data_IF_915119569691
#
_entry.id   IF_915119569691
#
_cell.length_a   1.000
_cell.length_b   1.000
_cell.length_c   1.000
_cell.angle_alpha   90.00
_cell.angle_beta   90.00
_cell.angle_gamma   90.00
#
_symmetry.space_group_name_H-M   'P 1'
#
loop_
_entity.id
_entity.type
_entity.pdbx_description
1 polymer ?
#
# COMPACT_ATOMS: atom_id res chain seq x y z
N UNK A 1 -22.98 -1.83 -14.37
CA UNK A 1 -22.82 -0.53 -14.07
C UNK A 1 -22.91 -0.83 -12.18
N UNK A 2 -24.17 -1.05 -11.85
CA UNK A 2 -24.84 -1.58 -10.45
C UNK A 2 -23.22 -1.90 -9.47
N UNK A 3 -23.44 -3.23 -10.13
CA UNK A 3 -22.87 -4.43 -9.97
C UNK A 3 -20.69 -4.33 -9.69
N UNK A 4 -20.24 -3.27 -11.11
CA UNK A 4 -19.26 -2.76 -10.76
C UNK A 4 -18.72 -1.68 -9.86
N UNK A 5 -19.69 -0.73 -9.81
CA UNK A 5 -19.66 0.25 -7.99
C UNK A 5 -19.59 -0.43 -6.96
N UNK A 6 -20.27 -1.13 -6.70
CA UNK A 6 -20.63 -2.17 -5.51
C UNK A 6 -19.59 -2.55 -5.28
N UNK A 7 -18.90 -3.64 -6.21
CA UNK A 7 -17.37 -4.27 -5.90
C UNK A 7 -16.08 -3.14 -5.59
N UNK A 8 -16.44 -2.02 -6.37
CA UNK A 8 -15.41 -0.46 -6.38
C UNK A 8 -15.43 -0.51 -4.81
N UNK A 9 -16.56 -0.12 -4.31
CA UNK A 9 -16.92 0.30 -2.80
C UNK A 9 -16.15 -0.60 -1.93
N UNK A 10 -16.39 -2.07 -2.08
CA UNK A 10 -15.94 -3.10 -1.58
C UNK A 10 -14.04 -2.93 -1.17
N UNK A 11 -13.96 -3.21 -2.65
CA UNK A 11 -12.46 -2.54 -2.72
C UNK A 11 -11.74 -1.71 -2.08
N UNK A 12 -12.51 -0.28 -2.41
CA UNK A 12 -12.12 0.76 -1.60
C UNK A 12 -11.85 0.41 0.19
N UNK A 13 -13.10 -0.35 0.40
CA UNK A 13 -13.31 -0.92 2.02
C UNK A 13 -11.80 -1.19 2.36
N UNK A 14 -11.49 -2.75 1.38
CA UNK A 14 -10.02 -3.12 1.62
C UNK A 14 -9.25 -2.85 1.98
N UNK A 15 -8.72 -2.11 0.91
CA UNK A 15 -7.40 -1.51 0.54
C UNK A 15 -7.11 -0.06 1.87
N UNK A 16 -9.14 0.57 2.17
CA UNK A 16 -8.52 1.58 3.20
C UNK A 16 -8.29 1.39 4.35
N UNK A 17 -6.79 1.71 4.93
CA UNK A 17 -5.61 1.66 5.88
C UNK A 17 -5.17 2.19 6.83
N UNK A 18 -4.35 2.43 7.54
CA UNK A 18 -3.49 3.34 8.12
C UNK A 18 -2.66 4.14 7.38
N UNK A 19 -1.99 3.46 6.24
CA UNK A 19 -1.04 3.98 5.52
C UNK A 19 -1.64 4.92 4.50
N UNK A 20 -2.72 4.63 3.95
CA UNK A 20 -3.76 5.76 3.15
C UNK A 20 -4.37 6.91 3.89
N UNK A 21 -4.36 7.21 5.29
CA UNK A 21 -4.36 8.51 6.37
C UNK A 21 -3.19 8.89 6.42
N UNK A 22 -2.17 8.20 6.80
CA UNK A 22 -0.73 8.91 7.20
C UNK A 22 -0.23 9.78 6.17
N UNK A 23 0.57 9.02 4.93
CA UNK A 23 1.48 9.43 4.47
C UNK A 23 0.86 10.95 3.49
N UNK A 24 -0.39 11.12 3.38
CA UNK A 24 -0.82 12.14 1.66
C UNK A 24 -0.73 13.19 2.80
N UNK A 25 -1.14 13.10 3.88
CA UNK A 25 -1.18 14.79 4.96
C UNK A 25 0.23 14.42 5.02
N UNK A 26 1.20 13.90 5.34
CA UNK A 26 2.84 13.71 5.62
C UNK A 26 3.64 14.35 4.36
N UNK A 27 3.46 14.17 3.23
CA UNK A 27 3.65 14.45 2.35
C UNK A 27 3.55 15.89 2.14
N UNK A 28 1.86 16.35 1.96
CA UNK A 28 1.26 17.88 1.94
C UNK A 28 2.10 18.73 2.91
N UNK A 29 2.46 18.46 4.39
CA UNK A 29 3.41 19.03 4.91
C UNK A 29 4.96 19.37 4.23
N UNK A 30 5.13 18.38 3.72
CA UNK A 30 6.88 17.96 3.38
C UNK A 30 7.25 18.86 2.23
N UNK A 31 5.89 19.11 1.24
CA UNK A 31 5.82 19.18 -0.35
C UNK A 31 6.07 20.92 -0.48
N UNK A 32 5.43 21.51 0.74
CA UNK A 32 5.09 23.31 0.21
C UNK A 32 4.85 24.04 -0.85
N UNK A 33 5.66 24.58 -1.32
CA UNK A 33 4.76 25.38 -2.36
C UNK A 33 5.28 24.15 -3.89
N UNK A 34 5.63 23.19 -3.79
CA UNK A 34 5.54 21.48 -4.57
C UNK A 34 4.76 20.85 -4.51
N UNK A 35 3.85 20.86 -3.76
CA UNK A 35 2.82 20.45 -3.42
C UNK A 35 2.40 19.46 -4.16
N UNK A 36 1.73 20.17 -5.90
CA UNK A 36 1.37 19.53 -7.10
C UNK A 36 1.54 18.38 -7.57
N UNK A 37 3.17 18.85 -8.16
CA UNK A 37 4.02 17.50 -8.73
C UNK A 37 4.23 16.61 -7.59
N UNK A 38 4.44 16.86 -6.14
CA UNK A 38 4.01 15.86 -5.43
C UNK A 38 3.45 14.82 -5.20
N UNK A 39 1.89 15.75 -4.85
CA UNK A 39 0.93 14.61 -4.76
C UNK A 39 0.56 13.83 -6.27
N UNK A 40 0.70 14.14 -7.52
CA UNK A 40 0.85 14.12 -8.61
C UNK A 40 1.43 12.39 -8.53
N UNK A 41 2.83 12.38 -8.38
CA UNK A 41 3.83 11.10 -8.17
C UNK A 41 3.11 10.07 -7.22
N UNK A 42 2.77 10.89 -6.23
CA UNK A 42 2.14 9.94 -4.63
C UNK A 42 0.88 9.13 -5.41
N UNK A 43 -0.14 9.99 -5.89
CA UNK A 43 -1.32 9.17 -6.83
C UNK A 43 -1.33 8.21 -7.64
N UNK A 44 0.00 9.06 -8.59
CA UNK A 44 0.49 7.56 -9.47
C UNK A 44 1.13 6.39 -9.03
N UNK A 45 1.58 6.73 -8.06
CA UNK A 45 2.22 5.22 -7.49
C UNK A 45 1.09 4.46 -6.52
N UNK A 46 0.70 4.85 -5.13
CA UNK A 46 -0.03 4.75 -4.76
C UNK A 46 -1.30 4.24 -4.81
N UNK A 47 -2.03 4.76 -6.26
CA UNK A 47 -3.41 4.60 -6.53
C UNK A 47 -3.22 3.91 -7.75
N UNK A 48 -2.76 4.40 -9.23
CA UNK A 48 -2.34 3.66 -10.52
C UNK A 48 -1.89 2.96 -10.20
N UNK A 49 -0.54 2.93 -9.87
CA UNK A 49 -0.04 1.28 -9.91
C UNK A 49 -0.94 0.43 -9.40
N UNK A 50 -1.60 0.22 -8.30
CA UNK A 50 -2.29 -0.54 -7.24
C UNK A 50 -3.90 -0.94 -8.24
N UNK A 51 -4.38 0.20 -8.87
CA UNK A 51 -5.37 -0.24 -9.46
C UNK A 51 -5.02 -1.35 -10.95
N UNK A 52 -4.16 -0.58 -11.55
CA UNK A 52 -3.77 -1.37 -12.58
C UNK A 52 -3.38 -2.73 -11.94
N UNK A 53 -2.61 -3.08 -11.04
CA UNK A 53 -2.22 -4.39 -10.80
C UNK A 53 -3.51 -4.74 -10.06
N UNK A 54 -4.26 -4.32 -9.36
CA UNK A 54 -5.14 -5.04 -9.55
C UNK A 54 -6.62 -5.61 -10.23
N UNK A 55 -6.90 -4.99 -11.35
CA UNK A 55 -7.15 -4.89 -12.51
C UNK A 55 -6.51 -6.27 -13.25
N UNK A 56 -5.33 -6.29 -13.69
CA UNK A 56 -4.20 -7.32 -13.94
C UNK A 56 -4.52 -8.79 -13.53
N UNK A 57 -3.95 -8.34 -11.86
CA UNK A 57 -4.11 -10.00 -11.19
C UNK A 57 -5.68 -10.23 -10.89
N UNK A 58 -6.97 -9.17 -11.45
CA UNK A 58 -8.25 -9.93 -11.27
C UNK A 58 -8.54 -10.67 -12.70
N UNK A 59 -8.23 -10.09 -14.00
CA UNK A 59 -8.00 -10.85 -15.03
C UNK A 59 -7.76 -12.49 -15.04
N UNK A 60 -6.86 -12.51 -14.55
CA UNK A 60 -6.22 -13.77 -14.28
C UNK A 60 -6.36 -14.51 -13.46
N UNK A 61 -6.93 -15.90 -13.90
CA UNK A 61 -7.87 -16.80 -12.99
C UNK A 61 -7.27 -17.15 -11.66
N UNK A 62 -5.90 -17.64 -12.20
CA UNK A 62 -4.96 -18.07 -11.01
C UNK A 62 -4.43 -16.86 -10.24
N UNK A 63 -4.25 -15.53 -10.38
CA UNK A 63 -3.57 -14.53 -10.02
C UNK A 63 -1.88 -14.72 -10.13
N UNK A 64 -1.30 -14.04 -9.62
CA UNK A 64 -0.04 -13.47 -9.96
C UNK A 64 1.35 -14.62 -9.74
N UNK A 65 0.72 -15.26 -8.84
CA UNK A 65 1.34 -16.68 -8.70
C UNK A 65 1.47 -17.64 -9.45
N UNK A 66 0.78 -17.77 -10.16
CA UNK A 66 0.62 -18.65 -10.90
C UNK A 66 1.45 -18.19 -12.90
N UNK A 67 0.97 -16.89 -12.88
CA UNK A 67 1.88 -15.88 -13.95
C UNK A 67 3.25 -15.97 -14.05
N UNK A 68 3.87 -15.52 -12.32
CA UNK A 68 5.25 -15.80 -12.33
C UNK A 68 5.40 -17.59 -12.53
N UNK A 69 4.81 -18.31 -11.77
CA UNK A 69 5.38 -19.71 -11.71
C UNK A 69 5.24 -20.26 -13.44
N UNK A 70 4.43 -19.93 -14.38
CA UNK A 70 4.91 -20.23 -15.77
C UNK A 70 5.61 -19.45 -16.62
N UNK A 71 5.89 -17.99 -16.11
CA UNK A 71 6.30 -17.21 -17.46
C UNK A 71 7.88 -16.59 -17.08
N UNK A 72 8.05 -16.99 -15.34
CA UNK A 72 9.46 -16.50 -14.77
C UNK A 72 10.02 -17.75 -14.44
N UNK A 73 9.75 -18.20 -12.65
CA UNK A 73 9.93 -19.54 -12.21
C UNK A 73 9.63 -19.50 -10.88
N UNK A 74 9.03 -21.28 -10.47
CA UNK A 74 8.95 -21.24 -9.34
C UNK A 74 9.32 -20.55 -8.37
N UNK A 75 10.72 -20.70 -8.56
CA UNK A 75 11.53 -20.41 -6.68
C UNK A 75 11.63 -19.06 -6.86
N UNK A 76 11.31 -18.23 -7.97
CA UNK A 76 11.41 -16.27 -8.06
C UNK A 76 9.66 -16.24 -6.89
N UNK A 77 9.07 -16.65 -8.17
CA UNK A 77 7.35 -16.66 -7.46
C UNK A 77 7.01 -16.99 -6.14
N UNK A 78 7.95 -18.16 -5.49
CA UNK A 78 7.65 -18.09 -4.27
C UNK A 78 8.41 -17.39 -3.46
N UNK A 79 9.62 -16.75 -3.69
CA UNK A 79 10.68 -16.22 -3.25
C UNK A 79 10.12 -14.49 -2.97
N UNK A 80 9.15 -13.92 -3.89
CA UNK A 80 8.73 -12.92 -4.17
C UNK A 80 7.47 -13.12 -3.62
N UNK A 81 6.66 -13.69 -3.38
CA UNK A 81 5.09 -13.78 -2.45
C UNK A 81 5.59 -14.14 -0.99
N UNK A 82 6.67 -14.81 -0.87
CA UNK A 82 6.55 -14.70 0.93
C UNK A 82 7.38 -13.57 1.54
N UNK A 83 8.48 -12.85 0.57
CA UNK A 83 8.93 -11.39 1.08
C UNK A 83 7.17 -10.56 1.41
N UNK A 84 6.24 -10.75 0.20
CA UNK A 84 5.21 -9.79 -0.07
C UNK A 84 4.40 -10.03 1.19
N UNK A 85 4.23 -11.07 1.17
CA UNK A 85 3.28 -11.53 2.33
C UNK A 85 3.96 -11.39 3.38
N UNK A 86 5.05 -11.26 4.04
CA UNK A 86 5.80 -11.12 5.09
C UNK A 86 5.86 -9.43 5.36
N UNK A 87 5.58 -8.20 4.27
CA UNK A 87 5.80 -7.15 4.38
C UNK A 87 4.48 -6.62 4.60
N UNK A 88 3.47 -7.03 4.05
CA UNK A 88 2.56 -6.48 4.24
C UNK A 88 1.26 -7.35 5.48
N UNK A 89 2.17 -8.19 5.90
CA UNK A 89 1.52 -8.89 6.99
C UNK A 89 2.85 -8.49 8.48
N UNK A 90 3.37 -9.09 9.37
CA UNK A 90 3.46 -8.90 10.28
C UNK A 90 5.21 -8.31 10.32
N UNK A 91 5.47 -8.00 9.28
CA UNK A 91 6.88 -6.95 9.58
C UNK A 91 6.69 -5.75 9.30
N UNK A 92 5.62 -5.03 8.66
CA UNK A 92 5.37 -3.87 8.36
C UNK A 92 3.66 -2.76 8.52
N UNK A 93 2.53 -4.08 7.58
CA UNK A 93 1.83 -3.23 7.97
C UNK A 93 0.13 -3.49 8.76
N UNK A 94 1.01 -4.54 9.71
CA UNK A 94 0.04 -5.22 10.88
C UNK A 94 0.74 -4.52 11.87
N UNK A 95 2.05 -4.19 12.43
CA UNK A 95 2.29 -3.88 13.25
C UNK A 95 2.72 -2.13 12.91
N UNK A 96 2.20 -1.27 11.97
CA UNK A 96 2.10 0.09 11.75
C UNK A 96 0.70 0.32 11.64
N UNK A 97 -0.24 -0.55 11.07
CA UNK A 97 -1.85 -0.21 11.96
C UNK A 97 -2.30 0.05 13.27
N UNK A 98 -1.29 -0.79 14.18
CA UNK A 98 -1.43 -0.78 15.32
C UNK A 98 -0.85 0.45 16.49
N UNK A 99 0.18 0.93 15.86
CA UNK A 99 0.93 1.98 15.90
C UNK A 99 0.30 2.98 15.77
N UNK A 100 -0.20 3.19 14.21
CA UNK A 100 -1.32 4.62 13.94
C UNK A 100 -2.26 4.51 14.84
N UNK A 101 -3.31 3.26 15.21
CA UNK A 101 -4.12 3.28 16.06
C UNK A 101 -3.83 3.92 17.16
N UNK A 102 -2.74 3.38 17.58
CA UNK A 102 -2.58 4.60 19.48
C UNK A 102 -2.15 5.46 18.87
N UNK A 103 -1.46 5.95 18.18
CA UNK A 103 -0.81 7.41 17.66
C UNK A 103 -2.15 8.41 17.27
N UNK A 104 -3.06 8.24 16.55
CA UNK A 104 -4.20 8.76 16.88
C UNK A 104 -5.21 8.83 17.82
N UNK A 105 -5.71 7.96 17.83
CA UNK A 105 -6.50 7.54 18.84
C UNK A 105 -6.33 7.77 19.90
N UNK A 106 -5.26 7.14 20.68
CA UNK A 106 -5.14 6.84 21.85
C UNK A 106 -3.92 7.76 22.62
N UNK A 107 -3.02 8.28 22.34
CA UNK A 107 -1.97 8.95 22.11
C UNK A 107 -1.90 10.79 22.32
N UNK A 108 -3.06 11.42 21.61
CA UNK A 108 -3.66 12.81 22.25
C UNK A 108 -4.37 12.95 23.72
N UNK A 109 -5.25 11.98 24.22
CA UNK A 109 -5.90 11.49 25.35
C UNK A 109 -4.96 11.21 26.58
N UNK A 110 -3.64 10.74 26.20
CA UNK A 110 -2.94 10.37 27.54
C UNK A 110 -1.71 11.13 27.43
N UNK A 111 -2.03 12.43 27.20
CA UNK A 111 -0.58 13.25 27.36
C UNK A 111 0.85 12.98 26.59
N UNK A 112 0.75 11.82 25.46
CA UNK A 112 1.88 11.93 24.72
C UNK A 112 1.78 9.99 24.30
N UNK A 113 2.99 9.85 23.46
CA UNK A 113 3.49 8.74 23.39
C UNK A 113 4.12 7.90 24.00
N UNK A 114 3.94 7.86 25.65
CA UNK A 114 4.89 7.07 26.45
C UNK A 114 4.68 5.57 26.28
N UNK A 115 5.66 4.85 26.00
CA UNK A 115 5.52 3.41 26.07
C UNK A 115 5.19 2.28 26.88
N UNK A 116 4.68 2.71 28.08
CA UNK A 116 3.93 2.22 29.19
C UNK A 116 2.24 1.87 28.24
N UNK A 117 2.08 3.05 28.08
CA UNK A 117 0.79 3.65 27.07
C UNK A 117 0.76 2.51 25.74
N UNK A 118 1.14 2.65 25.20
CA UNK A 118 1.81 2.10 23.96
C UNK A 118 1.73 0.68 24.40
N UNK A 119 2.18 0.28 25.36
CA UNK A 119 2.55 -1.25 25.52
C UNK A 119 0.97 -1.82 25.77
N UNK A 120 0.40 -1.18 26.44
CA UNK A 120 -0.86 -1.36 27.24
C UNK A 120 -1.70 -1.59 26.26
N UNK A 121 -2.00 -0.41 25.16
CA UNK A 121 -2.79 -0.71 23.97
C UNK A 121 -2.48 -2.02 23.39
N UNK A 122 -0.86 -2.14 22.93
CA UNK A 122 -0.85 -3.04 21.73
C UNK A 122 -1.32 -4.56 22.53
N UNK A 123 -1.10 -4.43 23.67
CA UNK A 123 -1.60 -5.91 24.32
C UNK A 123 -3.21 -6.00 23.68
N UNK A 124 -3.47 -5.64 24.22
CA UNK A 124 -5.53 -5.19 24.32
C UNK A 124 -5.82 -5.63 22.97
N UNK A 125 -5.10 -4.99 22.04
CA UNK A 125 -5.02 -4.76 20.28
C UNK A 125 -5.02 -5.89 19.84
N UNK A 126 -3.72 -6.41 20.14
CA UNK A 126 -3.41 -7.63 19.11
C UNK A 126 -3.88 -9.07 19.99
N UNK A 127 -4.07 -9.42 21.38
CA UNK A 127 -4.99 -9.89 21.80
C UNK A 127 -6.77 -9.98 21.06
N UNK A 128 -7.30 -9.09 21.25
CA UNK A 128 -8.44 -9.28 20.06
C UNK A 128 -8.13 -9.65 18.75
N UNK A 129 -7.54 -8.58 17.98
CA UNK A 129 -7.02 -9.29 16.87
C UNK A 129 -6.67 -10.67 16.62
N UNK A 130 -5.74 -11.19 17.59
CA UNK A 130 -5.73 -12.49 17.45
C UNK A 130 -6.80 -13.37 17.69
N UNK A 131 -7.64 -13.26 18.48
CA UNK A 131 -8.88 -13.98 19.06
C UNK A 131 -9.86 -14.07 17.74
N UNK A 132 -10.11 -12.92 16.82
CA UNK A 132 -11.26 -12.23 15.89
C UNK A 132 -9.99 -13.59 14.15
N UNK A 133 -8.87 -13.36 14.25
CA UNK A 133 -8.15 -13.97 13.20
C UNK A 133 -8.55 -15.42 13.12
N UNK A 134 -8.70 -15.97 14.70
CA UNK A 134 -8.33 -17.73 14.51
C UNK A 134 -9.73 -17.98 14.44
N UNK A 135 -10.70 -17.39 14.63
CA UNK A 135 -12.40 -17.88 14.44
C UNK A 135 -12.73 -16.37 13.64
N UNK A 136 -12.51 -16.26 11.76
CA UNK A 136 -12.96 -15.34 11.47
C UNK A 136 -14.64 -15.63 11.48
N UNK A 137 -14.97 -14.57 12.04
CA UNK A 137 -16.83 -14.72 12.40
C UNK A 137 -17.28 -13.41 10.94
N UNK A 138 -18.62 -13.90 10.60
CA UNK A 138 -19.17 -13.00 9.49
C UNK A 138 -19.29 -11.49 10.00
N UNK A 139 -19.10 -11.64 11.12
CA UNK A 139 -19.32 -9.78 11.80
C UNK A 139 -18.13 -8.83 11.48
N UNK A 140 -17.36 -9.25 11.37
CA UNK A 140 -15.59 -8.32 10.55
C UNK A 140 -16.24 -8.09 9.18
N UNK A 141 -16.53 -8.65 8.69
CA UNK A 141 -17.05 -8.27 7.06
C UNK A 141 -17.81 -7.32 7.21
N UNK A 142 -19.42 -7.36 8.25
CA UNK A 142 -20.15 -6.64 8.21
C UNK A 142 -19.88 -5.40 8.60
N UNK A 143 -18.60 -5.12 10.16
CA UNK A 143 -18.43 -3.98 10.54
C UNK A 143 -17.75 -3.13 9.45
N UNK A 144 -16.92 -3.83 8.45
CA UNK A 144 -15.93 -3.58 7.48
C UNK A 144 -17.12 -2.15 6.85
N UNK A 145 -18.17 -2.92 5.78
CA UNK A 145 -18.87 -2.89 4.91
C UNK A 145 -19.42 -1.39 5.53
N UNK A 146 -19.62 -1.04 7.14
CA UNK A 146 -21.02 -0.10 7.06
C UNK A 146 -19.58 0.94 7.86
N UNK A 147 -18.41 0.38 8.28
CA UNK A 147 -17.30 1.32 9.32
C UNK A 147 -16.74 2.24 7.89
N UNK A 148 -16.35 1.61 7.02
CA UNK A 148 -15.90 2.09 6.02
C UNK A 148 -16.45 3.25 5.28
N UNK A 149 -17.70 3.46 5.00
CA UNK A 149 -18.21 4.62 4.13
C UNK A 149 -18.14 5.88 5.40
N UNK A 150 -18.82 5.43 6.60
CA UNK A 150 -18.82 6.70 7.61
C UNK A 150 -17.74 7.16 7.61
N UNK A 151 -16.51 6.84 7.78
CA UNK A 151 -15.32 6.90 7.95
C UNK A 151 -14.50 7.71 6.69
N UNK A 152 -14.18 7.11 5.70
CA UNK A 152 -14.70 7.97 4.45
C UNK A 152 -15.38 9.05 4.28
N UNK A 153 -16.33 9.31 4.32
CA UNK A 153 -17.06 10.59 4.79
C UNK A 153 -16.95 11.32 6.04
N UNK A 154 -16.38 10.97 7.26
CA UNK A 154 -16.19 12.20 8.03
C UNK A 154 -14.41 12.85 7.47
N UNK A 155 -13.71 11.84 6.91
CA UNK A 155 -12.17 12.25 6.48
C UNK A 155 -12.84 13.73 5.21
N UNK A 156 -13.57 12.93 4.06
CA UNK A 156 -14.02 14.04 3.63
C UNK A 156 -14.52 15.34 4.18
N UNK A 157 -15.95 15.47 4.93
CA UNK A 157 -15.95 16.33 5.97
C UNK A 157 -14.59 17.39 6.75
N UNK A 158 -13.47 16.45 6.82
CA UNK A 158 -12.59 17.04 7.73
C UNK A 158 -11.70 17.73 6.94
N UNK A 159 -11.48 16.77 5.75
CA UNK A 159 -10.75 17.75 3.85
C UNK A 159 -11.19 18.74 4.17
N UNK A 160 -12.87 19.02 3.67
CA UNK A 160 -13.05 20.19 3.41
C UNK A 160 -13.33 21.42 4.03
N UNK A 161 -13.44 21.10 5.20
CA UNK A 161 -13.86 22.15 6.44
C UNK A 161 -11.91 22.64 6.75
N UNK A 162 -11.01 21.59 6.84
CA UNK A 162 -9.90 22.20 6.71
C UNK A 162 -9.10 22.64 6.16
N UNK A 163 -9.45 22.49 4.60
CA UNK A 163 -8.95 23.16 3.41
C UNK A 163 -9.45 24.30 3.64
N UNK A 164 -10.53 24.60 3.79
CA UNK A 164 -11.02 25.92 3.74
C UNK A 164 -10.43 26.67 5.15
N UNK A 165 -10.54 26.35 6.22
CA UNK A 165 -10.44 26.80 7.25
C UNK A 165 -8.52 27.09 7.19
N UNK A 166 -7.39 26.19 6.46
CA UNK A 166 -5.97 26.31 7.24
C UNK A 166 -5.53 26.87 5.97
N UNK A 167 -4.72 28.08 5.92
CA UNK A 167 -4.03 28.68 4.97
C UNK A 167 -2.85 29.12 4.99
N UNK A 168 -2.12 28.01 5.90
CA UNK A 168 -0.66 28.24 6.04
C UNK A 168 0.10 27.59 4.65
N UNK A 169 1.17 27.64 4.73
CA UNK A 169 1.76 26.79 2.92
C UNK A 169 3.26 26.70 4.31
N UNK A 170 3.78 25.63 4.42
CA UNK A 170 5.40 25.58 4.90
C UNK A 170 6.44 25.50 3.55
N UNK A 171 7.47 25.70 3.82
CA UNK A 171 8.62 25.77 3.05
C UNK A 171 8.97 24.32 3.12
N UNK A 172 9.13 24.00 1.71
CA UNK A 172 9.16 22.39 0.62
C UNK A 172 10.62 22.02 1.84
N UNK A 173 10.47 21.02 2.17
CA UNK A 173 11.67 20.34 2.10
C UNK A 173 12.66 20.09 1.02
N UNK A 174 14.29 19.76 1.61
CA UNK A 174 15.05 19.60 0.20
C UNK A 174 14.43 18.43 -1.05
N UNK A 175 14.23 17.53 -0.72
CA UNK A 175 13.63 16.37 -1.28
C UNK A 175 12.64 17.10 -2.00
N UNK A 176 11.95 17.58 -1.99
CA UNK A 176 10.58 18.12 -2.62
C UNK A 176 11.15 19.81 -3.31
N UNK A 177 12.39 20.41 -3.56
CA UNK A 177 12.84 21.63 -3.49
C UNK A 177 12.67 22.16 -5.08
N UNK A 178 12.67 20.70 -6.28
CA UNK A 178 12.06 20.86 -7.72
C UNK A 178 10.87 20.12 -7.91
N UNK A 179 9.90 20.67 -9.34
CA UNK A 179 8.98 20.21 -9.60
C UNK A 179 9.43 18.42 -9.63
N UNK A 180 10.66 18.48 -10.50
CA UNK A 180 11.06 17.04 -10.67
C UNK A 180 11.47 15.99 -9.74
N UNK A 181 12.25 16.37 -8.59
CA UNK A 181 12.19 15.91 -7.48
C UNK A 181 10.96 15.58 -6.79
N UNK A 182 10.11 16.96 -6.23
CA UNK A 182 8.77 16.86 -5.66
C UNK A 182 7.77 15.55 -6.30
N UNK A 183 7.89 15.42 -8.04
CA UNK A 183 7.16 14.35 -8.20
C UNK A 183 8.50 12.92 -8.34
N UNK A 184 9.41 12.63 -8.32
CA UNK A 184 9.93 11.67 -7.96
C UNK A 184 9.95 11.51 -6.31
N UNK A 185 10.16 12.23 -5.71
CA UNK A 185 9.86 11.99 -4.25
C UNK A 185 8.26 11.51 -3.52
N UNK A 186 7.21 12.33 -4.32
CA UNK A 186 6.15 11.50 -4.05
C UNK A 186 5.85 9.92 -4.59
N UNK A 187 6.23 9.83 -5.46
CA UNK A 187 5.96 8.52 -6.17
C UNK A 187 6.55 7.75 -5.24
N UNK A 188 7.87 7.97 -4.91
CA UNK A 188 8.35 6.86 -3.69
C UNK A 188 7.37 7.17 -2.46
N UNK A 189 7.35 8.16 -2.16
CA UNK A 189 6.26 7.87 -0.68
C UNK A 189 4.91 7.71 -1.23
N UNK A 190 4.66 7.28 -2.38
CA UNK A 190 3.12 6.19 -2.82
C UNK A 190 3.59 4.80 -2.17
N UNK A 191 4.49 4.38 -2.51
CA UNK A 191 4.84 2.95 -2.04
C UNK A 191 4.61 2.49 -0.28
N UNK A 192 4.16 3.57 0.21
CA UNK A 192 4.60 3.45 2.26
C UNK A 192 2.82 3.31 2.27
N UNK A 193 2.45 3.49 1.04
CA UNK A 193 0.58 2.88 1.23
C UNK A 193 0.76 1.83 1.07
N UNK A 194 1.36 0.38 0.07
CA UNK A 194 1.49 -1.12 0.65
C UNK A 194 0.50 -1.14 -0.38
N UNK A 195 -0.19 0.10 -1.22
CA UNK A 195 -1.64 -0.60 -1.96
C UNK A 195 -0.95 -1.76 -3.01
N UNK A 196 0.07 -1.12 -4.21
CA UNK A 196 0.16 -2.08 -4.77
C UNK A 196 0.85 -3.43 -4.27
N UNK A 197 1.57 -3.34 -3.43
CA UNK A 197 1.75 -5.32 -3.01
C UNK A 197 0.56 -5.92 -2.38
N UNK A 198 -0.41 -4.92 -2.20
CA UNK A 198 -1.96 -5.32 -1.69
C UNK A 198 -2.60 -5.79 -2.60
N UNK A 199 -2.54 -5.18 -4.13
CA UNK A 199 -3.20 -5.82 -4.91
C UNK A 199 -3.05 -6.95 -5.53
N UNK A 200 -1.65 -7.29 -5.35
CA UNK A 200 -1.25 -8.57 -5.67
C UNK A 200 -1.70 -9.57 -4.70
N UNK A 201 -1.82 -9.41 -3.56
CA UNK A 201 -2.13 -10.57 -2.66
C UNK A 201 -3.60 -10.67 -2.81
N UNK A 202 -4.49 -9.62 -3.17
CA UNK A 202 -5.52 -9.57 -3.14
C UNK A 202 -6.74 -9.69 -4.08
N UNK A 203 -6.24 -9.45 -5.37
CA UNK A 203 -6.64 -9.82 -6.76
C UNK A 203 -7.42 -10.87 -6.58
N UNK A 204 -7.31 -11.89 -6.21
CA UNK A 204 -8.00 -13.84 -5.89
C UNK A 204 -8.90 -12.93 -4.84
N UNK A 205 -9.12 -12.28 -3.92
CA UNK A 205 -10.41 -11.77 -3.38
C UNK A 205 -10.99 -10.94 -3.84
N UNK A 206 -10.65 -10.17 -4.73
CA UNK A 206 -11.42 -9.24 -5.92
C UNK A 206 -12.22 -9.82 -6.84
N UNK A 207 -11.81 -11.28 -7.20
CA UNK A 207 -12.15 -12.06 -8.35
C UNK A 207 -13.22 -12.78 -7.66
N UNK A 208 -13.06 -13.57 -6.80
CA UNK A 208 -13.94 -13.95 -5.67
C UNK A 208 -15.27 -13.42 -5.81
N UNK A 209 -15.12 -11.48 -5.32
CA UNK A 209 -16.34 -10.84 -4.70
C UNK A 209 -16.96 -10.68 -6.41
N UNK A 210 -16.47 -10.79 -7.22
CA UNK A 210 -17.28 -10.44 -8.96
C UNK A 210 -17.64 -11.57 -9.20
N UNK A 211 -16.94 -12.82 -9.40
CA UNK A 211 -17.40 -14.02 -9.56
C UNK A 211 -18.95 -14.06 -8.39
N UNK A 212 -19.14 -14.02 -7.55
CA UNK A 212 -20.42 -14.02 -6.52
C UNK A 212 -21.49 -13.06 -6.56
N UNK A 213 -21.02 -12.18 -7.67
CA UNK A 213 -22.45 -11.38 -7.90
C UNK A 213 -23.31 -11.76 -9.32
N UNK A 214 -22.44 -12.94 -10.18
CA UNK A 214 -23.10 -13.57 -11.19
C UNK A 214 -22.96 -12.78 -12.07
N UNK A 215 -22.49 -13.05 -13.55
CA UNK A 215 -22.01 -12.36 -14.44
C UNK A 215 -22.99 -13.28 -15.69
N UNK A 216 -23.80 -12.40 -16.46
CA UNK A 216 -24.47 -12.77 -17.91
C UNK A 216 -23.49 -13.66 -19.08
N UNK A 217 -22.49 -12.87 -19.27
CA UNK A 217 -21.14 -12.70 -19.98
C UNK A 217 -20.30 -12.23 -19.95
N UNK A 218 -19.13 -12.15 -20.61
CA UNK A 218 -17.60 -11.51 -20.66
C UNK A 218 -17.84 -10.38 -20.44
N UNK A 219 -18.62 -9.61 -21.63
CA UNK A 219 -18.57 -8.49 -21.49
C UNK A 219 -18.82 -7.67 -20.05
N UNK A 220 -20.38 -8.27 -19.68
CA UNK A 220 -20.77 -7.60 -18.06
C UNK A 220 -19.80 -7.58 -17.59
N UNK A 221 -18.86 -8.77 -16.90
CA UNK A 221 -17.33 -9.39 -16.15
C UNK A 221 -17.13 -7.71 -16.18
N UNK A 222 -16.16 -8.13 -17.57
CA UNK A 222 -14.96 -6.96 -17.65
C UNK A 222 -15.54 -5.97 -17.46
N UNK A 223 -16.11 -5.41 -18.12
CA UNK A 223 -16.91 -3.82 -17.67
C UNK A 223 -17.25 -3.46 -16.48
N UNK A 224 -17.54 -4.33 -15.48
CA UNK A 224 -17.36 -4.54 -13.98
C UNK A 224 -16.10 -4.43 -13.49
N UNK A 225 -15.18 -5.04 -13.34
CA UNK A 225 -14.06 -5.04 -13.52
C UNK A 225 -12.90 -3.58 -13.42
N UNK A 226 -13.40 -2.92 -15.26
CA UNK A 226 -12.97 -2.11 -15.06
C UNK A 226 -13.85 -0.57 -13.92
N UNK A 227 -15.46 -0.97 -14.22
CA UNK A 227 -16.06 0.25 -13.25
C UNK A 227 -15.52 -0.23 -11.69
N UNK A 228 -15.35 -1.39 -11.37
CA UNK A 228 -14.51 -1.12 -9.82
C UNK A 228 -13.29 -0.81 -9.73
N UNK A 229 -12.62 -0.99 -10.52
CA UNK A 229 -10.94 -0.13 -10.70
C UNK A 229 -11.09 1.20 -10.79
N UNK A 230 -11.75 1.73 -11.58
CA UNK A 230 -11.45 2.68 -11.72
C UNK A 230 -12.43 3.87 -10.79
N UNK A 231 -13.54 3.06 -10.09
CA UNK A 231 -14.63 4.06 -9.40
C UNK A 231 -13.67 4.21 -7.83
N UNK A 232 -12.68 2.92 -7.35
CA UNK A 232 -11.69 2.91 -6.40
C UNK A 232 -10.55 4.03 -6.72
N UNK A 233 -10.23 3.77 -7.96
CA UNK A 233 -8.98 4.89 -8.08
C UNK A 233 -9.65 5.88 -8.18
N UNK A 234 -10.16 6.08 -8.60
CA UNK A 234 -11.30 7.61 -7.81
C UNK A 234 -11.22 8.40 -6.72
N UNK A 235 -11.74 7.14 -5.70
CA UNK A 235 -12.12 7.43 -4.42
C UNK A 235 -10.90 8.02 -4.06
N UNK A 236 -9.82 7.15 -4.27
CA UNK A 236 -8.62 7.12 -3.54
C UNK A 236 -8.00 8.31 -3.49
N UNK A 237 -7.85 8.88 -5.26
CA UNK A 237 -7.28 9.94 -5.70
C UNK A 237 -7.84 11.24 -5.14
N UNK A 238 -9.13 11.39 -4.90
CA UNK A 238 -9.89 12.15 -4.35
C UNK A 238 -9.00 12.38 -2.71
N UNK A 239 -9.59 11.31 -2.00
CA UNK A 239 -8.85 11.24 -0.65
C UNK A 239 -7.25 11.29 -0.16
N UNK A 240 -6.62 10.71 -1.56
CA UNK A 240 -5.15 11.39 -1.04
C UNK A 240 -4.93 12.99 -1.34
N UNK A 241 -5.41 13.83 -2.64
CA UNK A 241 -5.21 15.02 -3.11
C UNK A 241 -5.42 15.77 -1.59
N UNK A 242 -6.84 15.17 -0.79
CA UNK A 242 -7.36 16.23 0.17
C UNK A 242 -7.02 16.11 1.14
N UNK A 243 -6.52 15.02 1.41
CA UNK A 243 -5.72 14.45 2.90
C UNK A 243 -4.59 15.42 2.37
N UNK A 244 -3.93 15.19 1.77
CA UNK A 244 -2.50 16.09 1.32
C UNK A 244 -2.43 17.55 1.26
N UNK A 245 -3.80 18.23 0.53
CA UNK A 245 -3.93 19.76 1.14
C UNK A 245 -4.22 19.95 2.20
N UNK A 246 -5.00 19.11 2.70
CA UNK A 246 -5.37 19.46 4.42
C UNK A 246 -3.61 19.74 4.98
N UNK A 247 -2.63 18.37 4.69
CA UNK A 247 -1.29 18.48 5.42
C UNK A 247 -0.18 19.87 4.76
N UNK A 248 -0.70 20.37 3.60
CA UNK A 248 -0.01 21.35 3.05
C UNK A 248 -0.37 22.41 3.63
N UNK A 249 -1.78 22.95 4.06
CA UNK A 249 -2.16 24.16 4.26
C UNK A 249 -2.36 24.05 6.04
N UNK A 250 -1.59 22.50 6.93
CA UNK A 250 -2.06 23.01 8.36
C UNK A 250 -0.89 23.48 8.60
N UNK A 251 -0.81 24.72 9.72
CA UNK A 251 0.36 25.10 10.10
C UNK A 251 0.92 24.05 11.52
N UNK A 252 2.23 22.99 11.14
CA UNK A 252 2.78 22.26 12.20
C UNK A 252 3.98 23.12 12.70
N UNK A 253 3.59 23.28 14.28
CA UNK A 253 4.88 23.61 14.82
C UNK A 253 6.07 23.15 14.61
N UNK A 254 7.13 24.50 14.65
CA UNK A 254 8.47 23.77 14.51
C UNK A 254 8.89 22.93 15.64
N UNK A 255 8.90 22.61 16.61
CA UNK A 255 8.90 21.24 17.47
C UNK A 255 8.56 20.37 17.16
N UNK A 256 7.40 19.91 16.37
CA UNK A 256 7.12 18.95 15.67
C UNK A 256 7.63 18.79 14.80
N UNK A 257 8.17 19.78 13.73
CA UNK A 257 8.57 19.37 12.72
C UNK A 257 9.96 18.88 12.59
N UNK A 258 10.82 19.00 13.66
CA UNK A 258 12.31 18.90 14.41
C UNK A 258 12.14 17.50 14.69
N UNK A 259 11.25 17.19 15.42
CA UNK A 259 11.08 16.04 16.54
C UNK A 259 10.97 14.65 15.32
N UNK A 260 11.74 13.45 14.97
CA UNK A 260 12.04 12.77 14.30
C UNK A 260 11.04 11.15 14.48
N UNK A 261 10.42 11.30 15.77
CA UNK A 261 9.93 10.45 16.39
C UNK A 261 8.30 10.67 16.11
N UNK A 262 7.66 12.23 15.78
CA UNK A 262 6.26 12.04 15.51
C UNK A 262 5.95 11.76 14.36
N UNK A 263 5.17 11.30 13.83
CA UNK A 263 4.22 11.07 12.83
C UNK A 263 3.77 12.56 12.09
N UNK A 264 4.13 13.07 11.41
CA UNK A 264 3.69 14.39 11.09
C UNK A 264 2.51 14.58 10.53
N UNK A 265 1.75 13.23 9.70
CA UNK A 265 0.93 13.20 8.86
C UNK A 265 -0.45 12.50 9.96
N UNK A 266 -0.09 11.52 11.13
CA UNK A 266 -0.69 11.42 12.29
C UNK A 266 -1.02 12.45 13.14
N UNK A 267 0.03 13.35 13.21
CA UNK A 267 -0.13 14.82 14.12
C UNK A 267 -1.61 15.86 13.79
N UNK A 268 -0.93 15.91 12.33
CA UNK A 268 -1.99 16.96 11.13
C UNK A 268 -3.36 16.61 11.52
N UNK A 269 -3.64 14.83 11.16
CA UNK A 269 -5.19 14.82 11.08
C UNK A 269 -5.75 14.32 12.36
N UNK A 270 -5.26 14.26 13.97
CA UNK A 270 -5.61 14.42 14.88
C UNK A 270 -5.53 15.71 15.24
N UNK A 271 -4.99 16.87 15.06
CA UNK A 271 -4.78 17.97 15.58
C UNK A 271 -5.64 18.76 14.88
N UNK A 272 -5.84 18.46 13.39
CA UNK A 272 -6.73 19.07 12.24
C UNK A 272 -8.58 18.87 13.16
N UNK A 273 -8.88 17.25 13.23
CA UNK A 273 -9.53 17.16 14.17
C UNK A 273 -10.20 18.08 15.10
N UNK A 274 -9.38 17.88 16.04
CA UNK A 274 -8.96 18.73 17.52
C UNK A 274 -9.56 20.61 17.66
N UNK A 275 -9.23 21.06 16.25
CA UNK A 275 -9.34 22.80 16.10
C UNK A 275 -10.60 22.97 15.12
N UNK A 276 -11.04 21.80 14.67
CA UNK A 276 -12.19 21.96 13.88
C UNK A 276 -13.86 21.83 14.49
N UNK A 277 -13.25 20.42 15.43
CA UNK A 277 -14.48 19.80 15.68
C UNK A 277 -14.12 19.71 17.74
N UNK A 278 -13.43 20.28 18.11
CA UNK A 278 -12.84 19.97 19.66
C UNK A 278 -12.52 18.76 19.99
N UNK A 279 -12.53 18.71 21.39
CA UNK A 279 -11.95 17.20 22.21
C UNK A 279 -12.91 16.36 21.74
N UNK A 280 -14.05 16.53 21.14
CA UNK A 280 -15.42 15.49 21.07
C UNK A 280 -14.94 14.67 19.07
N UNK A 281 -14.37 15.60 18.83
CA UNK A 281 -14.02 15.15 16.92
C UNK A 281 -12.72 14.89 17.06
N UNK A 282 -12.00 14.95 17.84
CA UNK A 282 -10.43 14.46 18.44
C UNK A 282 -10.83 13.02 18.39
N UNK A 283 -11.67 12.88 19.54
CA UNK A 283 -12.46 11.09 20.07
C UNK A 283 -12.72 10.61 19.01
N UNK A 284 -13.77 10.94 18.20
CA UNK A 284 -14.25 10.55 17.37
C UNK A 284 -13.59 9.76 16.30
N UNK A 285 -12.99 10.81 15.87
CA UNK A 285 -11.65 10.48 14.58
C UNK A 285 -10.89 9.29 15.42
N UNK A 286 -10.47 9.48 16.46
CA UNK A 286 -9.38 8.58 16.78
C UNK A 286 -10.06 6.92 16.93
N UNK A 287 -11.62 7.01 17.59
CA UNK A 287 -12.31 5.53 17.58
C UNK A 287 -12.45 5.13 16.14
N UNK A 288 -13.01 5.96 15.24
CA UNK A 288 -13.25 5.34 13.64
C UNK A 288 -11.58 4.94 13.31
N UNK A 289 -10.56 5.47 13.45
CA UNK A 289 -8.95 5.19 12.99
C UNK A 289 -8.27 3.90 14.14
N UNK A 290 -9.03 3.71 14.91
CA UNK A 290 -8.68 2.44 15.55
C UNK A 290 -9.43 1.11 15.62
N UNK A 291 -10.92 1.62 15.14
CA UNK A 291 -11.40 0.57 14.81
C UNK A 291 -11.26 0.14 12.83
N UNK A 292 -10.97 0.98 12.10
CA UNK A 292 -10.65 0.89 10.55
C UNK A 292 -9.12 -0.09 10.66
N UNK A 293 -7.78 0.16 11.52
CA UNK A 293 -6.62 -0.28 11.83
C UNK A 293 -7.15 -1.87 11.84
N UNK A 294 -7.93 -1.92 13.00
CA UNK A 294 -8.06 -2.72 13.61
C UNK A 294 -9.17 -4.29 12.51
N UNK A 295 -9.47 -3.51 11.94
CA UNK A 295 -10.58 -4.46 11.06
C UNK A 295 -9.63 -5.13 9.83
N UNK A 296 -8.51 -3.81 9.67
CA UNK A 296 -7.66 -4.09 8.90
C UNK A 296 -6.19 -4.73 9.31
N UNK A 297 -6.03 -4.82 10.62
CA UNK A 297 -5.28 -5.81 11.43
C UNK A 297 -5.77 -7.46 11.20
N UNK A 298 -6.72 -7.55 11.55
CA UNK A 298 -7.27 -8.53 11.48
C UNK A 298 -7.36 -9.32 10.03
N UNK A 299 -7.69 -8.86 8.96
CA UNK A 299 -7.86 -9.46 7.86
C UNK A 299 -6.26 -9.61 7.70
N UNK A 300 -5.09 -8.62 7.55
CA UNK A 300 -3.83 -8.97 7.01
C UNK A 300 -3.40 -10.55 8.00
N UNK A 301 -3.82 -10.71 9.37
CA UNK A 301 -2.91 -11.86 9.87
C UNK A 301 -3.93 -12.83 9.31
N UNK A 302 -5.17 -12.87 9.02
CA UNK A 302 -5.99 -13.62 8.01
C UNK A 302 -5.67 -13.70 6.88
N UNK A 303 -5.22 -13.37 5.98
CA UNK A 303 -4.38 -13.66 4.51
C UNK A 303 -3.27 -13.53 4.76
N UNK A 304 -2.47 -13.26 5.50
CA UNK A 304 -1.25 -14.11 5.60
C UNK A 304 -0.70 -15.22 6.02
N UNK A 305 -1.39 -15.41 7.74
CA UNK A 305 -1.32 -16.96 7.73
C UNK A 305 -1.79 -18.41 6.76
N UNK A 306 -2.96 -17.53 5.78
CA UNK A 306 -4.01 -18.62 5.06
C UNK A 306 -3.00 -18.97 3.67
N UNK A 307 -1.89 -17.46 3.05
CA UNK A 307 -1.02 -18.16 2.29
C UNK A 307 0.37 -18.86 2.93
N UNK A 308 0.27 -18.62 4.17
CA UNK A 308 1.69 -19.45 4.27
C UNK A 308 1.51 -20.76 5.04
N UNK A 309 0.20 -20.84 5.41
CA UNK A 309 -0.37 -22.66 5.81
C UNK A 309 -0.48 -23.34 4.18
N UNK A 310 -1.13 -22.29 3.68
CA UNK A 310 -1.41 -23.14 2.26
C UNK A 310 -0.03 -23.61 1.04
N UNK A 311 0.98 -22.15 1.71
CA UNK A 311 2.42 -22.79 0.74
C UNK A 311 3.08 -23.87 1.30
N UNK A 312 3.60 -23.81 2.59
CA UNK A 312 3.51 -24.28 3.26
C UNK A 312 3.30 -25.23 5.12
N UNK A 313 2.72 -26.54 4.15
CA UNK A 313 1.23 -26.88 5.17
C UNK A 313 1.92 -27.91 6.36
N UNK A 314 3.12 -27.50 6.91
CA UNK A 314 4.04 -28.38 7.84
C UNK A 314 3.73 -27.27 8.91
N UNK A 315 3.16 -26.18 9.23
CA UNK A 315 2.66 -25.47 10.42
C UNK A 315 1.25 -25.09 10.38
N UNK A 316 0.30 -24.95 11.39
CA UNK A 316 -0.71 -25.30 11.24
C UNK A 316 -1.46 -23.54 10.84
N UNK A 317 -2.43 -22.89 10.35
CA UNK A 317 -3.26 -21.81 10.29
C UNK A 317 -3.05 -20.81 11.72
N UNK A 318 -3.45 -21.73 12.55
CA UNK A 318 -3.23 -21.23 14.20
C UNK A 318 -1.90 -20.95 14.24
N UNK A 319 -0.45 -21.62 13.99
CA UNK A 319 0.35 -21.53 14.48
C UNK A 319 1.14 -19.94 13.48
N UNK A 320 0.70 -19.99 12.38
CA UNK A 320 0.98 -18.67 11.36
C UNK A 320 0.27 -17.70 12.24
N UNK A 321 -0.86 -17.47 12.65
CA UNK A 321 -1.82 -16.57 12.98
C UNK A 321 -1.08 -16.30 14.16
N UNK A 322 -0.73 -16.99 15.37
CA UNK A 322 -0.03 -16.73 16.73
C UNK A 322 1.27 -16.46 16.20
N UNK A 323 2.21 -16.74 15.65
CA UNK A 323 3.57 -16.15 15.14
C UNK A 323 3.42 -14.88 14.61
N UNK A 324 2.61 -14.44 13.53
CA UNK A 324 2.46 -12.98 13.03
C UNK A 324 2.26 -12.69 13.68
N UNK A 325 0.99 -12.29 14.78
CA UNK A 325 0.36 -11.46 15.60
C UNK A 325 1.64 -11.03 16.52
N UNK A 326 2.24 -12.18 17.10
CA UNK A 326 3.61 -11.55 18.16
C UNK A 326 4.63 -11.21 17.67
N UNK A 327 4.89 -11.50 16.44
CA UNK A 327 5.75 -10.48 15.89
C UNK A 327 5.41 -9.12 15.84
N UNK A 328 4.22 -9.16 14.89
CA UNK A 328 3.69 -7.87 14.95
C UNK A 328 3.76 -6.87 15.61
N UNK A 329 3.23 -7.48 17.23
CA UNK A 329 3.36 -6.59 18.25
C UNK A 329 4.32 -6.55 19.24
N UNK A 330 5.58 -7.50 18.45
CA UNK A 330 6.65 -6.80 18.84
C UNK A 330 7.32 -5.70 18.58
N UNK A 331 7.05 -5.74 16.99
CA UNK A 331 7.23 -4.65 15.75
C UNK A 331 6.65 -3.34 16.48
N UNK A 332 5.57 -3.49 16.62
CA UNK A 332 4.47 -2.34 16.88
C UNK A 332 5.41 -1.45 18.61
N UNK A 333 5.44 -2.14 19.18
CA UNK A 333 5.72 -1.61 20.30
C UNK A 333 7.46 -0.57 20.36
N UNK A 334 8.07 -0.42 18.52
CA UNK A 334 9.04 0.38 18.51
C UNK A 334 8.74 1.85 17.94
N UNK A 335 7.12 1.94 17.90
CA UNK A 335 6.71 2.88 17.63
C UNK A 335 6.60 3.25 15.81
N UNK A 336 5.40 4.33 15.82
CA UNK A 336 5.03 4.10 14.58
C UNK A 336 6.44 4.48 13.50
N UNK A 337 6.85 5.66 13.49
CA UNK A 337 8.01 5.97 12.76
C UNK A 337 9.38 5.01 12.35
N UNK A 338 9.55 4.76 13.81
CA UNK A 338 10.36 3.54 13.47
C UNK A 338 9.58 2.50 12.33
N UNK A 339 8.98 1.64 12.73
CA UNK A 339 8.18 0.67 11.71
C UNK A 339 8.29 1.19 10.53
N UNK A 340 7.77 2.85 10.06
CA UNK A 340 8.16 2.96 8.44
C UNK A 340 9.33 3.09 8.01
N UNK A 341 10.38 3.90 9.00
CA UNK A 341 11.48 3.94 8.69
C UNK A 341 12.11 2.33 7.84
N UNK A 342 11.50 0.86 8.89
CA UNK A 342 12.17 0.05 8.86
C UNK A 342 11.63 -1.12 7.81
N UNK A 343 10.60 -0.24 7.40
CA UNK A 343 10.07 -0.61 5.89
C UNK A 343 10.07 -0.01 4.10
N UNK A 344 11.33 1.06 4.47
CA UNK A 344 11.61 1.88 3.38
C UNK A 344 12.43 0.86 2.51
N UNK A 345 13.27 0.60 2.80
CA UNK A 345 14.54 -0.48 2.02
C UNK A 345 13.65 -1.53 1.55
N UNK A 346 12.87 -2.17 1.80
CA UNK A 346 11.52 -2.99 1.93
C UNK A 346 11.21 -2.85 0.50
N UNK A 347 10.47 -2.00 0.66
CA UNK A 347 9.70 -1.30 -0.23
C UNK A 347 10.49 -0.67 -1.66
N UNK A 348 11.28 -0.40 -1.37
CA UNK A 348 12.30 0.03 -2.60
C UNK A 348 12.90 -1.24 -3.52
N UNK A 349 13.19 -2.20 -2.63
CA UNK A 349 13.04 -3.54 -3.57
C UNK A 349 11.85 -4.18 -4.16
N UNK A 350 10.93 -4.06 -3.32
CA UNK A 350 9.65 -4.69 -3.77
C UNK A 350 8.99 -4.17 -4.66
N UNK A 351 8.85 -2.88 -4.92
CA UNK A 351 7.61 -2.01 -5.68
C UNK A 351 8.40 -2.09 -7.12
N UNK A 352 9.59 -2.16 -7.38
CA UNK A 352 10.12 -1.93 -8.92
C UNK A 352 9.65 -3.55 -9.48
N UNK A 353 9.86 -4.02 -8.57
CA UNK A 353 9.85 -6.32 -8.74
C UNK A 353 8.14 -6.23 -9.29
N UNK A 354 7.43 -5.31 -8.09
CA UNK A 354 6.14 -5.52 -8.61
C UNK A 354 5.37 -4.91 -9.83
N UNK A 355 5.88 -3.76 -9.96
CA UNK A 355 5.67 -2.99 -11.08
C UNK A 355 5.93 -3.57 -12.71
N UNK A 356 7.34 -4.10 -12.36
CA UNK A 356 7.81 -4.89 -13.55
C UNK A 356 7.01 -6.11 -13.76
N UNK A 357 6.69 -6.66 -13.22
CA UNK A 357 5.40 -7.87 -12.84
C UNK A 357 4.38 -7.68 -13.70
N UNK A 358 3.81 -6.89 -13.24
CA UNK A 358 2.93 -6.33 -13.84
C UNK A 358 2.99 -5.96 -15.49
N UNK A 359 4.22 -4.83 -15.72
CA UNK A 359 4.73 -4.96 -17.13
C UNK A 359 4.79 -5.95 -17.92
N UNK A 360 5.54 -6.72 -17.22
CA UNK A 360 5.72 -8.12 -17.88
C UNK A 360 4.16 -8.69 -18.50
N UNK A 361 3.56 -8.63 -17.25
CA UNK A 361 2.38 -9.43 -17.89
C UNK A 361 0.83 -8.78 -18.60
N UNK A 362 0.95 -7.55 -18.40
CA UNK A 362 0.27 -6.59 -19.52
C UNK A 362 0.91 -6.80 -21.27
N UNK A 363 2.21 -6.34 -21.51
CA UNK A 363 2.89 -6.23 -22.32
C UNK A 363 2.82 -7.89 -23.20
N UNK A 364 2.83 -8.74 -22.18
CA UNK A 364 2.31 -10.46 -22.95
C UNK A 364 1.13 -10.50 -23.45
N UNK A 365 0.15 -9.82 -22.73
CA UNK A 365 -0.94 -10.15 -23.10
C UNK A 365 -1.31 -9.15 -24.81
N UNK A 366 -0.57 -8.71 -24.93
CA UNK A 366 -0.90 -8.00 -26.29
C UNK A 366 0.43 -8.02 -27.25
N UNK A 367 1.36 -8.30 -26.51
CA UNK A 367 2.37 -8.50 -27.36
C UNK A 367 3.60 -9.97 -27.17
N UNK A 368 3.27 -10.99 -28.29
CA UNK A 368 4.21 -12.22 -27.97
C UNK A 368 5.41 -11.98 -27.45
N UNK A 369 6.27 -12.54 -26.13
CA UNK A 369 6.80 -12.12 -25.79
C UNK A 369 8.17 -13.56 -25.37
N UNK A 370 9.08 -13.64 -25.52
CA UNK A 370 10.02 -15.29 -24.99
C UNK A 370 10.33 -15.20 -23.79
N UNK A 371 9.99 -16.35 -23.35
CA UNK A 371 10.20 -16.66 -21.75
C UNK A 371 11.64 -16.47 -21.02
N UNK A 372 12.30 -16.56 -21.85
CA UNK A 372 13.72 -16.28 -21.53
C UNK A 372 14.12 -14.47 -21.12
N UNK A 373 13.16 -14.14 -22.04
CA UNK A 373 13.12 -12.42 -22.07
C UNK A 373 12.88 -11.71 -20.84
N UNK A 374 11.33 -12.48 -20.45
CA UNK A 374 10.30 -12.15 -18.95
C UNK A 374 11.38 -12.28 -17.59
N UNK A 375 12.33 -13.81 -18.07
CA UNK A 375 13.02 -13.75 -17.03
C UNK A 375 14.46 -12.92 -16.69
N UNK A 376 15.03 -12.38 -18.14
CA UNK A 376 16.27 -11.63 -18.09
C UNK A 376 15.60 -10.17 -17.22
N UNK A 377 14.22 -9.19 -17.87
CA UNK A 377 13.51 -8.33 -17.05
C UNK A 377 13.44 -8.31 -15.43
N UNK A 378 12.96 -9.76 -15.11
CA UNK A 378 13.12 -9.93 -13.73
C UNK A 378 14.26 -10.13 -13.37
N UNK A 379 15.05 -10.47 -13.84
CA UNK A 379 16.22 -10.86 -13.21
C UNK A 379 17.11 -9.09 -13.16
N UNK A 380 17.18 -8.71 -14.11
CA UNK A 380 17.87 -7.29 -14.11
C UNK A 380 16.53 -6.20 -12.94
N UNK A 381 15.72 -6.09 -13.12
CA UNK A 381 14.99 -5.38 -12.45
C UNK A 381 15.39 -5.64 -10.85
N UNK A 382 15.32 -7.21 -10.46
CA UNK A 382 15.72 -7.42 -8.96
C UNK A 382 17.23 -6.77 -8.83
N UNK A 383 17.97 -7.42 -9.55
CA UNK A 383 19.27 -6.97 -9.74
C UNK A 383 19.59 -5.37 -9.01
N UNK A 384 19.33 -4.57 -9.82
CA UNK A 384 19.12 -3.08 -9.48
C UNK A 384 18.33 -2.60 -8.70
N UNK A 385 17.17 -2.83 -7.82
CA UNK A 385 16.82 -3.25 -7.08
C UNK A 385 17.35 -3.17 -5.30
N UNK A 386 18.45 -4.56 -5.86
CA UNK A 386 19.01 -4.80 -4.64
C UNK A 386 20.12 -4.18 -4.63
N UNK A 387 21.05 -3.92 -5.51
CA UNK A 387 21.91 -2.73 -5.69
C UNK A 387 21.77 -1.25 -4.96
N UNK A 388 20.79 -0.77 -5.59
CA UNK A 388 19.96 -0.02 -4.82
C UNK A 388 19.90 0.40 -3.36
N UNK A 389 19.11 -0.30 -3.29
CA UNK A 389 18.89 -1.00 -1.36
C UNK A 389 20.09 -1.20 -0.73
N UNK A 390 20.78 -1.70 -1.46
CA UNK A 390 22.46 -2.27 -0.63
C UNK A 390 23.21 -1.23 -0.81
N UNK A 391 23.54 -0.12 -1.75
CA UNK A 391 23.84 1.09 -1.72
C UNK A 391 23.45 1.90 -0.60
N UNK A 392 22.44 2.60 -1.06
CA UNK A 392 21.55 3.21 -0.10
C UNK A 392 21.42 3.31 1.20
N UNK A 393 21.15 1.68 1.92
CA UNK A 393 21.05 1.46 3.31
C UNK A 393 22.64 1.53 3.91
N UNK A 394 23.58 0.36 3.14
CA UNK A 394 24.65 0.45 4.07
C UNK A 394 25.77 1.66 3.07
N UNK A 395 25.47 2.34 2.60
CA UNK A 395 25.98 3.62 2.62
C UNK A 395 27.70 3.52 1.36
N UNK A 396 27.41 2.35 0.14
CA UNK A 396 28.13 1.59 0.12
C UNK A 396 28.18 2.58 -1.50
N UNK A 397 29.66 3.81 -1.37
CA UNK A 397 29.80 4.99 -2.28
C UNK A 397 29.64 4.32 -3.64
N UNK A 398 30.51 2.66 -3.60
CA UNK A 398 30.76 2.52 -5.04
C UNK A 398 29.68 1.94 -6.12
N UNK A 399 28.17 1.23 -5.06
CA UNK A 399 27.29 1.08 -5.53
C UNK A 399 25.95 1.91 -5.88
N UNK A 400 26.32 3.23 -4.75
CA UNK A 400 25.58 4.22 -4.78
C UNK A 400 25.68 5.16 -6.37
N UNK A 401 27.31 5.02 -6.46
CA UNK A 401 28.11 5.87 -7.44
C UNK A 401 27.50 5.22 -8.74
N UNK A 402 27.47 3.46 -9.33
CA UNK A 402 27.36 3.30 -10.20
C UNK A 402 25.78 2.93 -10.69
N UNK A 403 24.63 3.03 -9.70
CA UNK A 403 23.31 3.68 -9.27
C UNK A 403 23.35 4.56 -9.98
N UNK A 404 23.40 5.72 -9.45
CA UNK A 404 23.33 6.94 -10.10
C UNK A 404 23.54 7.34 -11.29
N UNK A 405 24.62 6.76 -12.11
CA UNK A 405 24.58 6.43 -13.93
C UNK A 405 23.48 6.46 -14.31
N UNK A 406 22.53 5.17 -14.22
CA UNK A 406 21.26 5.39 -14.33
C UNK A 406 20.33 6.08 -14.39
N UNK A 407 19.89 6.45 -15.88
CA UNK A 407 18.48 7.08 -16.07
C UNK A 407 17.65 6.91 -15.21
N UNK A 408 17.09 8.20 -14.84
CA UNK A 408 16.17 8.29 -13.84
C UNK A 408 16.08 8.23 -12.38
N UNK A 409 18.03 7.56 -11.56
CA UNK A 409 18.21 7.54 -10.21
C UNK A 409 18.03 8.55 -9.56
N UNK A 410 17.96 10.10 -9.81
CA UNK A 410 17.73 11.02 -9.32
C UNK A 410 15.82 11.05 -8.95
N UNK A 411 15.31 10.23 -9.58
CA UNK A 411 14.11 10.26 -9.24
C UNK A 411 13.50 8.91 -8.55
N UNK A 412 14.66 7.70 -8.54
CA UNK A 412 14.81 6.48 -7.52
C UNK A 412 13.70 5.88 -8.68
N UNK A 413 13.95 5.94 -10.13
CA UNK A 413 13.08 5.10 -10.84
C UNK A 413 14.50 4.46 -12.00
N UNK A 414 15.70 4.32 -11.67
CA UNK A 414 16.55 3.91 -12.27
C UNK A 414 16.52 2.12 -12.71
N UNK A 415 15.75 1.47 -12.12
CA UNK A 415 14.84 0.07 -12.72
C UNK A 415 14.30 0.14 -13.82
N UNK A 416 13.79 1.64 -13.91
CA UNK A 416 12.49 1.60 -15.25
C UNK A 416 12.90 1.45 -16.68
N UNK A 417 13.90 2.10 -17.50
CA UNK A 417 14.83 2.12 -18.10
C UNK A 417 15.28 1.10 -18.87
N UNK A 418 15.96 0.57 -18.08
CA UNK A 418 16.97 -1.56 -18.03
C UNK A 418 15.61 -2.24 -18.52
N UNK A 419 14.28 -1.86 -17.41
CA UNK A 419 13.03 -3.05 -17.47
C UNK A 419 12.70 -2.78 -18.72
N UNK A 420 12.37 -1.82 -19.34
CA UNK A 420 11.48 -1.55 -20.78
C UNK A 420 12.56 -2.03 -21.89
N UNK A 421 13.51 -1.81 -21.98
CA UNK A 421 14.90 -2.34 -22.63
C UNK A 421 15.01 -4.08 -22.56
N UNK A 422 15.05 -4.51 -21.45
CA UNK A 422 14.45 -5.90 -21.29
C UNK A 422 13.31 -6.28 -22.38
N UNK A 423 12.13 -5.40 -21.37
CA UNK A 423 10.97 -6.27 -22.25
C UNK A 423 10.89 -6.02 -24.15
N UNK A 424 11.81 -5.27 -24.23
CA UNK A 424 12.03 -4.75 -25.81
C UNK A 424 12.53 -6.02 -26.30
N UNK A 425 13.71 -6.29 -25.78
CA UNK A 425 14.58 -7.57 -26.52
C UNK A 425 13.60 -8.67 -26.24
N UNK A 426 12.70 -9.29 -25.05
CA UNK A 426 11.81 -10.10 -24.87
C UNK A 426 10.91 -10.23 -26.14
N UNK A 427 10.64 -9.19 -26.43
CA UNK A 427 9.71 -8.99 -27.75
C UNK A 427 10.47 -9.50 -28.90
N UNK A 428 11.91 -9.08 -29.39
CA UNK A 428 12.74 -9.63 -30.62
C UNK A 428 12.70 -11.23 -29.94
N UNK A 429 13.56 -11.99 -29.07
CA UNK A 429 13.99 -13.29 -28.93
C UNK A 429 12.97 -14.35 -29.53
N UNK A 430 13.67 -15.03 -30.17
CA UNK A 430 12.54 -16.58 -30.40
C UNK A 430 11.83 -17.27 -29.46
N UNK A 431 10.81 -18.12 -29.71
CA UNK A 431 10.04 -18.84 -28.77
C UNK A 431 9.25 -18.49 -28.12
N UNK A 432 8.61 -16.98 -29.09
CA UNK A 432 7.98 -16.07 -28.12
C UNK A 432 6.48 -16.63 -28.05
N UNK A 433 5.76 -16.53 -26.67
CA UNK A 433 4.20 -16.94 -26.62
C UNK A 433 3.37 -15.80 -26.43
N UNK A 434 2.32 -15.26 -26.53
CA UNK A 434 0.90 -14.84 -25.54
C UNK A 434 0.59 -14.61 -24.35
N UNK A 435 0.43 -14.33 -23.48
CA UNK A 435 0.11 -14.64 -22.32
C UNK A 435 -1.53 -15.27 -22.76
N UNK A 436 -1.85 -16.18 -22.53
CA UNK A 436 -3.37 -16.49 -22.15
C UNK A 436 -4.31 -15.52 -22.03
N UNK A 437 -5.51 -15.49 -22.64
CA UNK A 437 -6.59 -14.19 -22.39
C UNK A 437 -7.31 -15.58 -21.67
N UNK A 438 -7.96 -14.81 -20.43
CA UNK A 438 -9.10 -15.70 -19.12
C UNK A 438 -9.95 -16.60 -20.28
N UNK A 439 -10.58 -17.37 -19.91
CA UNK A 439 -11.10 -18.52 -20.38
C UNK A 439 -12.60 -18.73 -19.53
N UNK A 440 -13.45 -17.76 -20.17
CA UNK A 440 -14.55 -17.25 -19.21
C UNK A 440 -15.91 -18.05 -19.52
N UNK A 441 -15.07 -19.54 -19.89
CA UNK A 441 -16.13 -20.65 -19.85
C UNK A 441 -16.35 -21.22 -18.21
N UNK A 442 -15.55 -20.70 -17.54
CA UNK A 442 -15.71 -20.83 -16.06
C UNK A 442 -16.23 -20.09 -15.63
N UNK A 443 -17.12 -19.01 -15.91
CA UNK A 443 -17.68 -17.88 -14.70
C UNK A 443 -18.92 -18.24 -14.89
#
# INVERSE_FOLDING_TARGET
MKKGLLTGLLLFGIFFGAGNLIFPPALGVSAGGNFWPAILGFVVSGVGIAIVTLIVGALNPNGYGAEMDEKISPLFSTGYLVLLYLSIGPLFAIPRTAATAFDIGVAPVVAGSSLPWLLIFTIIYFVCAFLLAVNPTKILNSVGKILTPIFALLIVILVILGVSKFNSTGEAAKTYATSGLAFGTGFIEGYNTLDALASVAFCIIAMSALKQLGFKDKKEFLSSVWIAGIATGIGFSILYVGLGLLGNKFAVPAEVLANPKVNKGAYVLSESARQLFGNFGSMFLGIMVILTCFTTTVGLIVATSEFFNKKFPQLSYKTYATLFTVVGFAIANVGLQSVIQFSVPMLLFLYPITIALVLVVIVNKYVALSKLGMQLTMAVVTLISILSVVGSTFKVAALSGLIAKLPLAAQSLEWLVPAVVCLVIAAVLPNRQKGKVYDFSEL
#
